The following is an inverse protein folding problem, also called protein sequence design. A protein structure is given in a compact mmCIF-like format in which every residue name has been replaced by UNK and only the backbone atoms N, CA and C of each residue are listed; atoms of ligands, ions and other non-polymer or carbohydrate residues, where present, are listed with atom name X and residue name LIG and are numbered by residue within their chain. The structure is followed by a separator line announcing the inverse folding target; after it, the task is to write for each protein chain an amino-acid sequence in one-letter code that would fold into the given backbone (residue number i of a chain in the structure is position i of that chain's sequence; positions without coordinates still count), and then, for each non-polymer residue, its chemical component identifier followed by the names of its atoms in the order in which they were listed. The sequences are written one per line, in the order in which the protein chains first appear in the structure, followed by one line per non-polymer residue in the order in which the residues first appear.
data_IF_293974971461
#
_entry.id   IF_293974971461
#
_cell.length_a   1.000
_cell.length_b   1.000
_cell.length_c   1.000
_cell.angle_alpha   90.00
_cell.angle_beta   90.00
_cell.angle_gamma   90.00
#
_symmetry.space_group_name_H-M   'P 1'
#
loop_
_entity.id
_entity.type
_entity.pdbx_description
1 polymer ?
#
# COMPACT_ATOMS: atom_id res chain seq x y z
N UNK A 1 -7.13 9.31 -11.96
CA UNK A 1 -6.81 8.20 -11.48
C UNK A 1 -6.33 8.01 -9.88
N UNK A 2 -6.57 7.16 -9.01
CA UNK A 2 -6.08 7.23 -7.36
C UNK A 2 -4.63 6.79 -7.32
N UNK A 3 -4.26 5.83 -8.19
CA UNK A 3 -2.90 5.28 -8.40
C UNK A 3 -2.12 6.22 -8.67
N UNK A 4 -2.04 7.00 -9.64
CA UNK A 4 -1.41 8.18 -9.91
C UNK A 4 -0.98 9.24 -8.67
N UNK A 5 -2.19 9.57 -7.93
CA UNK A 5 -2.05 10.37 -7.23
C UNK A 5 -1.23 9.48 -5.91
N UNK A 6 -1.16 8.69 -6.00
CA UNK A 6 -0.28 7.43 -4.90
C UNK A 6 0.96 7.43 -5.57
N UNK A 7 1.18 7.07 -6.58
CA UNK A 7 2.74 7.28 -7.23
C UNK A 7 3.03 8.84 -6.89
N UNK A 8 2.23 9.62 -7.14
CA UNK A 8 3.13 11.01 -6.92
C UNK A 8 3.47 11.67 -5.45
N UNK A 9 2.82 10.49 -4.64
CA UNK A 9 2.49 10.90 -3.16
C UNK A 9 4.02 10.06 -2.58
N UNK A 10 4.45 9.17 -3.62
CA UNK A 10 5.70 8.20 -3.29
C UNK A 10 6.85 8.80 -3.56
N UNK A 11 6.49 9.65 -4.95
CA UNK A 11 7.62 10.41 -5.42
C UNK A 11 8.49 11.16 -4.54
N UNK A 12 6.99 12.15 -4.28
CA UNK A 12 7.36 13.56 -3.06
C UNK A 12 7.56 13.03 -1.93
N UNK A 13 7.36 11.96 -1.08
CA UNK A 13 7.80 11.60 0.11
C UNK A 13 9.41 11.16 -0.12
N UNK A 14 9.80 10.55 -1.23
CA UNK A 14 11.10 10.45 -1.51
C UNK A 14 11.56 11.64 -1.24
N UNK A 15 11.39 12.57 -2.03
CA UNK A 15 11.88 14.13 -2.35
C UNK A 15 12.12 14.98 -0.98
N UNK A 16 10.87 14.99 -0.25
CA UNK A 16 11.30 15.26 1.69
C UNK A 16 11.86 14.78 2.11
N UNK A 17 12.43 13.53 1.50
CA UNK A 17 13.54 12.71 2.66
C UNK A 17 14.78 12.72 1.82
N UNK A 18 15.11 13.19 0.91
CA UNK A 18 16.28 13.19 0.03
C UNK A 18 16.35 14.84 -0.27
N UNK A 19 18.15 15.25 -0.35
CA UNK A 19 18.01 16.60 -0.72
C UNK A 19 18.27 16.30 -2.67
N UNK A 20 18.07 17.45 -2.89
CA UNK A 20 18.03 17.69 -4.30
C UNK A 20 19.29 17.22 -4.99
N UNK A 21 19.85 16.97 -4.71
CA UNK A 21 21.20 16.17 -5.54
C UNK A 21 21.50 14.83 -5.31
N UNK A 22 20.66 14.23 -3.86
CA UNK A 22 20.70 13.11 -4.18
C UNK A 22 19.72 12.35 -4.78
N UNK A 23 18.97 13.05 -5.81
CA UNK A 23 18.00 12.36 -6.64
C UNK A 23 18.50 11.82 -7.71
N UNK A 24 19.38 12.26 -8.15
CA UNK A 24 20.28 12.10 -9.81
C UNK A 24 21.34 10.48 -8.71
N UNK A 25 21.33 10.51 -7.70
CA UNK A 25 22.15 8.93 -6.83
C UNK A 25 21.10 8.29 -7.21
N UNK A 26 19.72 8.13 -6.97
CA UNK A 26 18.66 7.14 -6.98
C UNK A 26 18.97 6.29 -7.70
N UNK A 27 19.06 5.26 -7.31
CA UNK A 27 19.53 3.26 -8.53
C UNK A 27 17.94 2.91 -7.95
N UNK A 28 17.34 2.62 -7.41
CA UNK A 28 16.09 1.85 -6.83
C UNK A 28 15.40 2.54 -5.97
N UNK A 29 13.98 2.37 -6.02
CA UNK A 29 13.01 2.31 -4.94
C UNK A 29 12.29 1.49 -4.67
N UNK A 30 12.10 0.78 -3.25
CA UNK A 30 11.79 0.06 -3.35
C UNK A 30 9.97 0.05 -2.43
N UNK A 31 8.84 0.14 -2.71
CA UNK A 31 7.75 0.26 -2.71
C UNK A 31 6.85 -1.38 -2.21
N UNK A 32 6.56 -0.85 -0.67
CA UNK A 32 5.53 -1.99 -0.34
C UNK A 32 3.54 -1.58 -0.41
N UNK A 33 2.92 -2.39 -1.06
CA UNK A 33 1.77 -2.07 -1.77
C UNK A 33 0.85 -2.79 -0.35
N UNK A 34 0.09 -1.94 0.43
CA UNK A 34 -1.11 -3.16 1.29
C UNK A 34 -1.77 -3.72 0.50
N UNK A 35 -2.23 -4.74 0.49
CA UNK A 35 -3.29 -5.52 0.03
C UNK A 35 -4.85 -5.19 0.04
N UNK A 36 -4.67 -4.05 0.94
CA UNK A 36 -6.10 -3.29 1.38
C UNK A 36 -6.47 -1.98 0.11
N UNK A 37 -5.08 -1.36 -0.20
CA UNK A 37 -5.34 -0.75 -1.43
C UNK A 37 -5.92 -1.01 -2.36
N UNK A 38 -5.96 -2.25 -2.55
CA UNK A 38 -6.23 -3.05 -3.77
C UNK A 38 -6.20 -2.31 -5.74
N UNK A 39 -5.23 -1.47 -5.74
CA UNK A 39 -4.62 -0.47 -6.66
C UNK A 39 -4.43 -1.13 -7.84
N UNK A 40 -4.98 -0.78 -8.89
CA UNK A 40 -4.14 -1.57 -10.38
C UNK A 40 -3.16 -1.58 -10.37
N UNK A 41 -1.95 -2.87 -10.13
CA UNK A 41 -0.67 -2.70 -9.63
C UNK A 41 0.15 -2.31 -10.86
N UNK A 42 -0.40 -2.37 -12.06
CA UNK A 42 0.40 -1.75 -13.58
C UNK A 42 0.14 -0.78 -13.19
N UNK A 43 -1.08 -0.31 -13.53
CA UNK A 43 -1.29 1.77 -13.69
C UNK A 43 -0.41 1.75 -12.54
N UNK A 44 -0.44 1.41 -11.28
CA UNK A 44 0.55 2.04 -10.28
C UNK A 44 1.81 2.45 -10.49
N UNK A 45 2.76 0.78 -11.17
CA UNK A 45 3.68 1.22 -11.32
C UNK A 45 4.22 1.60 -12.77
N UNK A 46 3.31 1.69 -13.58
CA UNK A 46 3.48 2.74 -14.94
C UNK A 46 3.36 3.99 -14.39
N UNK A 47 2.88 4.92 -13.63
CA UNK A 47 2.94 5.79 -13.39
C UNK A 47 3.91 5.85 -12.50
N UNK A 48 4.98 5.14 -11.80
CA UNK A 48 5.75 5.52 -11.10
C UNK A 48 7.41 5.89 -11.97
N UNK A 49 7.08 4.67 -12.53
CA UNK A 49 7.99 4.76 -13.58
C UNK A 49 7.93 6.37 -14.86
N UNK A 50 6.75 6.67 -15.10
CA UNK A 50 6.58 7.58 -15.91
C UNK A 50 6.83 9.03 -14.93
N UNK A 51 6.61 9.10 -13.72
CA UNK A 51 7.16 10.19 -12.97
C UNK A 51 8.15 10.48 -12.53
N UNK A 52 9.05 9.26 -12.34
CA UNK A 52 10.08 8.87 -11.51
C UNK A 52 11.18 9.04 -12.82
N UNK A 53 11.03 8.58 -14.25
CA UNK A 53 11.85 8.90 -15.13
C UNK A 53 12.12 10.66 -15.73
N UNK A 54 10.97 11.09 -15.58
CA UNK A 54 10.99 12.41 -15.45
C UNK A 54 12.55 13.03 -14.91
N UNK A 55 12.81 12.51 -13.98
CA UNK A 55 13.61 12.71 -12.52
C UNK A 55 14.66 12.31 -12.85
N UNK A 56 14.97 10.80 -13.56
CA UNK A 56 16.37 10.51 -13.34
C UNK A 56 15.63 8.57 -13.60
N UNK A 57 16.89 8.01 -13.88
CA UNK A 57 17.12 6.50 -14.19
C UNK A 57 16.66 5.56 -13.27
N UNK A 58 15.73 5.68 -12.39
CA UNK A 58 15.30 4.59 -10.99
C UNK A 58 14.36 3.73 -11.40
N UNK A 59 14.83 2.40 -10.65
CA UNK A 59 14.03 1.66 -11.02
C UNK A 59 13.10 1.14 -9.51
N UNK A 60 11.90 1.10 -10.02
CA UNK A 60 10.99 0.99 -8.72
C UNK A 60 10.58 -0.68 -8.83
N UNK A 61 10.83 -0.88 -7.34
CA UNK A 61 10.19 -2.72 -7.36
C UNK A 61 9.20 -2.91 -6.28
N UNK A 62 7.96 -3.02 -7.03
CA UNK A 62 6.87 -2.98 -6.26
C UNK A 62 6.55 -4.17 -5.28
N UNK A 63 6.15 -4.33 -4.26
CA UNK A 63 5.89 -5.49 -3.25
C UNK A 63 4.29 -5.32 -3.05
N UNK A 64 3.39 -6.39 -2.97
CA UNK A 64 2.28 -6.59 -2.61
C UNK A 64 2.44 -6.97 -0.60
N UNK A 65 1.62 -6.36 0.31
CA UNK A 65 1.90 -6.53 1.60
C UNK A 65 0.67 -6.78 1.78
N UNK A 66 0.30 -8.21 1.93
CA UNK A 66 -0.40 -9.00 2.81
C UNK A 66 -1.57 -8.28 3.90
N UNK A 67 -2.85 -8.19 3.91
CA UNK A 67 -3.09 -7.98 4.90
C UNK A 67 -3.48 -8.75 6.11
N UNK A 68 -3.25 -8.23 7.45
CA UNK A 68 -2.94 -9.17 8.58
C UNK A 68 -4.00 -8.40 9.61
N UNK A 69 -5.42 -9.01 10.00
CA UNK A 69 -5.67 -8.65 11.21
C UNK A 69 -5.72 -9.35 12.31
N UNK A 70 -6.07 -8.36 13.64
CA UNK A 70 -5.92 -8.97 15.06
C UNK A 70 -7.46 -8.78 15.82
N UNK A 71 -7.85 -9.83 15.97
CA UNK A 71 -8.68 -9.19 17.21
C UNK A 71 -8.40 -9.15 18.44
N UNK A 72 -9.19 -7.69 19.05
CA UNK A 72 -8.92 -7.91 20.26
C UNK A 72 -9.39 -7.96 21.45
N UNK A 73 -10.79 -8.97 21.17
CA UNK A 73 -11.95 -9.56 21.88
C UNK A 73 -11.10 -11.36 22.30
N UNK A 74 -11.15 -11.88 20.95
CA UNK A 74 -10.61 -13.24 21.62
C UNK A 74 -9.21 -13.18 20.99
N UNK A 75 -8.02 -12.22 20.23
CA UNK A 75 -6.82 -12.50 19.76
C UNK A 75 -6.72 -13.35 18.76
N UNK A 76 -7.72 -13.81 17.97
CA UNK A 76 -7.90 -14.83 16.71
C UNK A 76 -7.33 -13.48 15.63
N UNK A 77 -6.22 -14.05 14.57
CA UNK A 77 -5.60 -13.36 13.94
C UNK A 77 -5.85 -14.01 12.17
N UNK A 78 -6.44 -13.57 11.49
CA UNK A 78 -6.83 -14.24 10.35
C UNK A 78 -6.47 -12.41 9.32
N UNK A 79 -6.11 -13.29 7.92
CA UNK A 79 -6.17 -12.76 6.57
C UNK A 79 -7.50 -12.39 5.95
N UNK A 80 -7.07 -11.36 4.46
CA UNK A 80 -7.90 -11.21 3.64
C UNK A 80 -8.84 -12.16 3.03
N UNK A 81 -7.52 -13.01 2.76
CA UNK A 81 -8.16 -14.31 2.15
C UNK A 81 -9.62 -15.22 2.73
N UNK A 82 -9.77 -15.14 4.55
CA UNK A 82 -10.75 -15.59 5.18
C UNK A 82 -12.17 -14.89 5.31
N UNK A 83 -12.22 -14.08 4.13
CA UNK A 83 -13.48 -13.00 4.17
C UNK A 83 -13.85 -12.99 2.89
N UNK A 84 -15.09 -13.06 2.65
CA UNK A 84 -16.06 -12.94 1.96
C UNK A 84 -16.65 -11.52 1.36
N UNK A 85 -16.17 -10.89 0.27
CA UNK A 85 -16.36 -9.48 -0.04
C UNK A 85 -17.40 -9.30 -1.53
N UNK A 86 -18.33 -8.96 -1.20
CA UNK A 86 -18.86 -8.37 -2.76
C UNK A 86 -18.15 -7.63 -3.28
N UNK A 87 -18.32 -7.30 -4.61
CA UNK A 87 -17.90 -5.99 -5.38
C UNK A 87 -18.15 -4.87 -4.97
N UNK A 88 -19.17 -4.45 -4.45
CA UNK A 88 -19.36 -2.94 -3.73
C UNK A 88 -18.42 -2.85 -2.71
N UNK A 89 -18.66 -3.93 -1.79
CA UNK A 89 -17.72 -3.22 -0.56
C UNK A 89 -16.26 -3.27 -0.97
N UNK A 90 -15.79 -4.30 -1.73
CA UNK A 90 -14.33 -3.58 -2.88
C UNK A 90 -13.93 -2.34 -3.29
N UNK A 91 -14.70 -2.09 -3.81
CA UNK A 91 -14.76 -0.59 -3.88
C UNK A 91 -14.74 0.43 -2.90
N UNK A 92 -15.62 0.07 -1.88
CA UNK A 92 -15.69 1.03 -0.64
C UNK A 92 -14.19 0.88 0.10
N UNK A 93 -13.68 0.15 0.17
CA UNK A 93 -12.51 -0.48 0.97
C UNK A 93 -11.61 -0.05 0.50
N UNK A 94 -11.49 0.12 -1.24
CA UNK A 94 -10.44 0.64 -2.22
C UNK A 94 -9.96 1.54 -1.64
N UNK A 95 -11.06 2.61 -1.55
CA UNK A 95 -11.31 4.49 -1.23
C UNK A 95 -11.07 3.95 0.22
N UNK A 96 -11.83 3.37 1.01
CA UNK A 96 -11.82 4.48 2.32
C UNK A 96 -11.60 2.83 3.27
N UNK A 97 -10.24 2.59 3.15
CA UNK A 97 -9.81 1.23 3.86
C UNK A 97 -10.45 1.39 5.36
N UNK A 98 -10.62 2.19 6.06
CA UNK A 98 -11.61 2.07 7.54
C UNK A 98 -12.26 1.87 7.43
N UNK A 99 -13.42 1.52 6.22
CA UNK A 99 -14.68 1.33 5.80
C UNK A 99 -15.24 -0.17 6.02
N UNK A 100 -13.85 -0.74 6.31
CA UNK A 100 -13.46 -2.42 6.86
C UNK A 100 -14.36 -2.84 8.36
N UNK A 101 -14.20 -1.99 8.85
CA UNK A 101 -14.84 -2.18 10.34
C UNK A 101 -16.38 -1.76 10.40
N UNK A 102 -17.29 -1.61 9.37
CA UNK A 102 -18.36 -1.37 9.62
C UNK A 102 -18.67 -2.87 9.04
N UNK A 103 -18.05 -3.12 7.64
CA UNK A 103 -18.67 -4.87 7.05
C UNK A 103 -17.97 -6.06 7.62
N UNK A 104 -16.61 -6.38 8.15
CA UNK A 104 -15.68 -7.58 8.55
C UNK A 104 -15.84 -7.39 10.22
N UNK A 105 -16.61 -9.07 10.38
CA UNK A 105 -16.45 -9.56 12.02
C UNK A 105 -15.07 -10.37 12.07
N UNK A 106 -14.35 -10.73 13.20
CA UNK A 106 -13.60 -11.77 13.67
C UNK A 106 -14.42 -13.16 13.62
N UNK A 107 -13.91 -13.96 12.23
CA UNK A 107 -14.87 -15.01 12.13
C UNK A 107 -14.66 -15.96 13.07
N UNK A 108 -14.43 -15.56 14.29
CA UNK A 108 -14.06 -16.64 15.39
C UNK A 108 -14.82 -16.14 16.30
N UNK A 109 -15.16 -15.28 16.68
CA UNK A 109 -16.08 -14.25 17.47
C UNK A 109 -17.14 -13.62 17.05
N UNK A 110 -17.18 -13.16 16.07
CA UNK A 110 -18.23 -12.53 15.51
C UNK A 110 -18.03 -10.70 15.90
N UNK A 111 -16.72 -10.28 16.64
CA UNK A 111 -16.11 -9.24 17.05
C UNK A 111 -15.91 -8.26 15.94
N UNK A 112 -16.31 -6.96 16.01
CA UNK A 112 -16.15 -5.81 14.54
C UNK A 112 -14.50 -5.19 15.41
N UNK A 113 -14.65 -5.28 16.94
CA UNK A 113 -13.67 -4.88 17.63
C UNK A 113 -11.98 -5.85 17.02
N UNK A 114 -11.38 -5.39 15.99
CA UNK A 114 -9.67 -6.37 15.93
C UNK A 114 -9.06 -4.88 15.25
N UNK A 115 -8.01 -5.36 14.97
CA UNK A 115 -6.65 -3.68 14.76
C UNK A 115 -6.37 -5.00 13.52
N UNK A 116 -6.05 -3.34 12.34
CA UNK A 116 -5.25 -4.22 11.10
C UNK A 116 -3.85 -3.62 11.40
N UNK A 117 -3.27 -4.95 11.18
CA UNK A 117 -1.74 -5.16 11.58
C UNK A 117 -0.77 -4.79 10.78
N UNK A 118 -1.15 -5.04 9.28
CA UNK A 118 -0.41 -4.87 8.06
C UNK A 118 -1.29 -4.91 6.89
N UNK A 119 -0.90 -4.36 5.81
CA UNK A 119 -1.62 -4.56 4.03
C UNK A 119 -2.39 -3.23 4.13
N UNK A 120 -2.34 -2.22 4.60
CA UNK A 120 -3.28 -1.07 4.65
C UNK A 120 -2.83 -0.71 3.92
N UNK A 121 -1.64 0.50 3.57
CA UNK A 121 -1.63 1.33 2.63
C UNK A 121 0.10 0.98 2.13
N UNK A 122 0.54 2.34 1.32
CA UNK A 122 1.89 2.57 0.66
C UNK A 122 2.88 2.62 1.40
N UNK A 123 3.97 2.28 1.51
CA UNK A 123 5.20 2.58 1.81
C UNK A 123 6.52 2.22 1.52
N UNK A 124 7.46 3.37 1.17
CA UNK A 124 8.70 3.50 0.64
C UNK A 124 9.52 2.36 1.67
N UNK A 125 10.26 1.31 1.54
CA UNK A 125 10.96 0.62 2.45
C UNK A 125 12.20 0.83 2.47
N UNK A 126 12.96 1.04 1.16
CA UNK A 126 14.12 1.06 1.11
C UNK A 126 14.49 1.87 0.27
N UNK A 127 15.69 2.95 -0.10
CA UNK A 127 15.93 3.82 -1.51
C UNK A 127 17.70 3.47 -1.67
N UNK A 128 17.86 3.32 -2.80
CA UNK A 128 19.15 2.61 -3.17
C UNK A 128 19.99 3.20 -3.78
N UNK A 129 20.95 4.04 -3.21
CA UNK A 129 22.10 4.56 -4.40
C UNK A 129 22.94 4.29 -5.11
N UNK A 130 23.23 4.86 -6.12
CA UNK A 130 24.66 4.61 -6.91
C UNK A 130 25.68 4.93 -5.76
N UNK A 131 26.50 4.26 -6.31
CA UNK A 131 27.98 4.25 -5.92
C UNK A 131 29.09 5.52 -6.33
#
# INVERSE_FOLDING_TARGET
MHEWALAEAVIRAVQEKTEKDVWRRVKSIYVEVGELQQIDLDTFTDALNTIGNSIGDIKFVVRVKRAKFKCRRCGYSWSMKEVDLDEEIQEIVHFVPEALYSFFKCPECGSRDYNLMEGRGVWVKKIVLKK
#
